data_IF_601161033997
#
_entry.id   IF_601161033997
#
_cell.length_a   1.000
_cell.length_b   1.000
_cell.length_c   1.000
_cell.angle_alpha   90.00
_cell.angle_beta   90.00
_cell.angle_gamma   90.00
#
_symmetry.space_group_name_H-M   'P 1'
#
loop_
_entity.id
_entity.type
_entity.pdbx_description
1 polymer ?
#
# COMPACT_ATOMS: atom_id res chain seq x y z
N UNK A 1 3.99 -17.74 32.78
CA UNK A 1 3.14 -17.16 32.16
C UNK A 1 2.58 -16.41 32.52
N UNK A 2 2.34 -14.48 32.23
CA UNK A 2 1.37 -13.72 32.36
C UNK A 2 0.21 -14.25 31.40
N UNK A 3 -1.16 -13.96 31.97
CA UNK A 3 -1.87 -14.30 31.29
C UNK A 3 -2.28 -13.04 30.03
N UNK A 4 -2.67 -13.18 28.96
CA UNK A 4 -2.77 -12.64 28.17
C UNK A 4 -4.23 -11.92 28.25
N UNK A 5 -3.88 -10.27 28.34
CA UNK A 5 -4.54 -9.55 28.58
C UNK A 5 -6.18 -9.77 27.69
N UNK A 6 -7.16 -9.71 28.19
CA UNK A 6 -8.91 -9.92 27.05
C UNK A 6 -8.44 -8.45 25.91
N UNK A 7 -9.12 -8.32 25.11
CA UNK A 7 -9.17 -6.89 24.65
C UNK A 7 -10.38 -6.23 25.20
N UNK A 8 -11.24 -6.68 26.17
CA UNK A 8 -12.08 -5.72 26.81
C UNK A 8 -11.48 -5.03 27.83
N UNK A 9 -10.44 -5.86 28.46
CA UNK A 9 -9.58 -5.23 30.06
C UNK A 9 -8.33 -4.24 29.09
N UNK A 10 -7.83 -4.42 27.81
CA UNK A 10 -6.41 -3.60 27.19
C UNK A 10 -7.31 -2.04 27.16
N UNK A 11 -6.32 -1.12 27.47
CA UNK A 11 -5.97 0.59 27.23
C UNK A 11 -6.50 0.60 25.67
N UNK A 12 -6.62 2.23 25.34
CA UNK A 12 -6.96 2.29 24.06
C UNK A 12 -5.33 2.23 23.47
N UNK A 13 -4.57 2.42 23.98
CA UNK A 13 -3.20 2.78 23.73
C UNK A 13 -2.73 0.89 23.34
N UNK A 14 -3.03 -0.06 23.65
CA UNK A 14 -2.41 -1.20 23.92
C UNK A 14 -3.76 -1.30 22.50
N UNK A 15 -5.01 -1.12 22.50
CA UNK A 15 -5.46 -1.69 21.31
C UNK A 15 -5.15 -1.21 20.37
N UNK A 16 -4.73 0.19 20.27
CA UNK A 16 -4.14 0.46 19.22
C UNK A 16 -2.86 -0.15 18.75
N UNK A 17 -1.96 -0.27 19.51
CA UNK A 17 -0.95 -1.32 19.15
C UNK A 17 -0.86 -2.49 18.68
N UNK A 18 -1.92 -3.29 19.06
CA UNK A 18 -2.77 -4.48 18.59
C UNK A 18 -3.41 -4.42 17.30
N UNK A 19 -4.35 -3.91 16.99
CA UNK A 19 -4.74 -3.26 15.89
C UNK A 19 -3.65 -3.17 14.69
N UNK A 20 -2.39 -2.33 14.97
CA UNK A 20 -1.29 -1.56 13.96
C UNK A 20 -0.47 -3.16 13.79
N UNK A 21 0.00 -3.77 14.69
CA UNK A 21 0.21 -4.95 14.50
C UNK A 21 -0.12 -6.16 13.99
N UNK A 22 -1.52 -6.59 14.10
CA UNK A 22 -2.27 -7.02 13.30
C UNK A 22 -2.26 -6.94 11.80
N UNK A 23 -2.55 -5.59 11.57
CA UNK A 23 -1.92 -5.03 10.19
C UNK A 23 -1.32 -5.13 9.34
N UNK A 24 -0.09 -4.79 10.28
CA UNK A 24 1.55 -5.04 9.78
C UNK A 24 2.19 -6.72 9.47
N UNK A 25 1.38 -7.43 10.25
CA UNK A 25 1.21 -8.87 10.25
C UNK A 25 0.76 -9.44 8.52
N UNK A 26 -0.42 -8.88 8.57
CA UNK A 26 -1.39 -9.13 7.46
C UNK A 26 -0.33 -8.78 6.02
N UNK A 27 -0.08 -7.51 6.36
CA UNK A 27 0.48 -6.46 4.97
C UNK A 27 1.78 -8.08 4.96
N UNK A 28 2.71 -8.20 5.43
CA UNK A 28 3.48 -9.11 5.19
C UNK A 28 3.22 -10.70 4.52
N UNK A 29 1.90 -10.80 4.96
CA UNK A 29 1.41 -12.53 4.75
C UNK A 29 0.79 -12.47 3.11
N UNK A 30 0.53 -11.15 3.04
CA UNK A 30 0.32 -10.17 1.44
C UNK A 30 0.77 -9.86 0.63
N UNK A 31 2.15 -10.12 1.39
CA UNK A 31 3.68 -9.57 0.03
C UNK A 31 3.47 -7.62 -0.04
N UNK A 32 2.80 -7.25 0.55
CA UNK A 32 2.87 -5.47 1.24
C UNK A 32 1.30 -5.31 -0.68
N UNK A 33 0.98 -6.70 -1.08
CA UNK A 33 0.56 -6.23 -2.35
C UNK A 33 -1.11 -5.66 -1.71
N UNK A 34 -1.88 -4.49 -2.26
CA UNK A 34 -3.45 -4.37 -2.38
C UNK A 34 -4.04 -3.87 -3.56
N UNK A 35 -4.99 -4.30 -3.70
CA UNK A 35 -6.33 -3.55 -4.84
C UNK A 35 -7.09 -2.43 -4.48
N UNK A 36 -7.25 -1.41 -5.55
CA UNK A 36 -8.03 -0.18 -5.29
C UNK A 36 -9.17 -0.94 -5.85
N UNK A 37 -11.07 -0.62 -5.34
CA UNK A 37 -12.04 -0.98 -5.73
C UNK A 37 -11.69 -0.32 -7.63
N UNK A 38 -11.72 0.40 -7.83
CA UNK A 38 -11.66 0.93 -9.25
C UNK A 38 -10.90 -0.05 -10.33
N UNK A 39 -9.82 0.00 -9.59
CA UNK A 39 -8.38 -0.49 -10.48
C UNK A 39 -8.91 -2.17 -10.47
N UNK A 40 -9.82 -3.00 -9.62
CA UNK A 40 -10.16 -4.08 -9.53
C UNK A 40 -11.67 -4.10 -10.24
N UNK A 41 -12.10 -3.25 -10.58
CA UNK A 41 -13.24 -3.33 -11.39
C UNK A 41 -13.04 -2.85 -12.63
N UNK A 42 -11.88 -2.39 -13.19
CA UNK A 42 -11.37 -2.13 -14.28
C UNK A 42 -10.52 -3.98 -14.92
N UNK A 43 -9.88 -4.31 -13.76
CA UNK A 43 -8.95 -5.83 -14.18
C UNK A 43 -10.19 -6.39 -14.82
N UNK A 44 -11.82 -6.76 -13.98
CA UNK A 44 -12.95 -7.50 -14.25
C UNK A 44 -13.53 -7.56 -15.48
N UNK A 45 -13.80 -6.14 -15.86
CA UNK A 45 -14.10 -5.43 -17.16
C UNK A 45 -12.94 -6.11 -18.42
N UNK A 46 -12.08 -5.71 -17.71
CA UNK A 46 -10.84 -6.30 -19.17
C UNK A 46 -10.76 -7.61 -19.15
N UNK A 47 -10.94 -8.40 -18.29
CA UNK A 47 -10.86 -10.02 -18.50
C UNK A 47 -12.03 -10.54 -19.30
N UNK A 48 -13.41 -9.19 -18.94
CA UNK A 48 -14.51 -9.93 -20.17
C UNK A 48 -14.88 -9.37 -21.40
N UNK A 49 -14.00 -8.42 -21.54
CA UNK A 49 -13.69 -7.85 -22.95
C UNK A 49 -12.25 -8.40 -23.39
N UNK A 50 -11.45 -9.42 -23.17
CA UNK A 50 -10.17 -9.71 -23.80
C UNK A 50 -10.87 -11.01 -24.24
N UNK A 51 -10.03 -11.11 -25.74
CA UNK A 51 -10.37 -12.24 -26.63
C UNK A 51 -9.02 -13.43 -26.19
N UNK A 52 -9.04 -14.02 -25.39
CA UNK A 52 -7.89 -14.69 -24.88
C UNK A 52 -8.83 -16.60 -24.85
N UNK A 53 -8.35 -17.32 -25.39
CA UNK A 53 -8.61 -18.99 -24.79
C UNK A 53 -8.05 -19.64 -23.83
N UNK A 54 -8.45 -20.28 -23.09
CA UNK A 54 -8.00 -20.93 -22.38
C UNK A 54 -7.98 -20.48 -20.49
N UNK A 55 -7.10 -21.09 -19.91
CA UNK A 55 -7.11 -20.30 -18.50
C UNK A 55 -5.54 -20.13 -18.33
N UNK A 56 -5.58 -18.55 -18.13
CA UNK A 56 -4.70 -17.80 -17.51
C UNK A 56 -4.73 -17.35 -16.10
N UNK A 57 -3.90 -17.95 -15.09
CA UNK A 57 -3.72 -17.47 -13.63
C UNK A 57 -3.18 -15.42 -13.38
N UNK A 58 -3.80 -14.52 -13.35
CA UNK A 58 -3.81 -13.31 -13.34
C UNK A 58 -3.50 -12.87 -12.14
N UNK A 59 -2.62 -12.00 -11.43
CA UNK A 59 -2.73 -11.37 -10.13
C UNK A 59 -2.82 -9.17 -10.93
N UNK A 60 -3.91 -8.92 -10.17
CA UNK A 60 -4.39 -8.30 -10.33
C UNK A 60 -4.07 -7.21 -8.84
N UNK A 61 -3.17 -6.51 -8.90
CA UNK A 61 -2.74 -5.46 -7.60
C UNK A 61 -1.94 -4.32 -7.99
N UNK A 62 -2.24 -3.05 -6.66
CA UNK A 62 -1.70 -1.99 -7.30
C UNK A 62 0.03 -1.64 -7.79
N UNK A 63 0.30 -0.18 -8.05
CA UNK A 63 1.15 -0.22 -8.66
C UNK A 63 2.52 -0.17 -7.83
N UNK A 64 2.09 0.01 -6.40
CA UNK A 64 3.44 -0.03 -5.55
C UNK A 64 3.27 -0.72 -4.17
N UNK A 65 3.47 -0.53 -2.61
CA UNK A 65 3.43 -1.29 -2.38
C UNK A 65 2.99 -0.60 -0.93
N UNK A 66 1.98 0.84 -1.48
CA UNK A 66 1.67 1.46 -0.44
C UNK A 66 2.64 1.65 1.23
N UNK A 67 3.90 1.48 0.59
CA UNK A 67 4.48 1.29 2.00
C UNK A 67 5.78 2.85 1.64
N UNK A 68 6.00 3.82 2.79
CA UNK A 68 7.07 4.73 2.43
C UNK A 68 8.69 3.96 2.26
N UNK A 69 8.72 3.12 2.28
CA UNK A 69 9.89 2.45 2.66
C UNK A 69 10.28 1.62 0.81
N UNK A 70 11.04 1.44 0.54
CA UNK A 70 11.85 0.89 -0.29
C UNK A 70 11.52 -0.28 -0.23
N UNK A 71 11.07 -1.50 -2.03
CA UNK A 71 10.64 -2.51 -1.70
C UNK A 71 11.79 -3.62 -1.34
N UNK A 72 12.92 -2.96 -1.81
CA UNK A 72 13.90 -4.18 -1.69
C UNK A 72 14.64 -4.50 0.02
N UNK A 73 14.12 -2.93 0.56
CA UNK A 73 14.39 -2.83 2.06
C UNK A 73 13.42 -3.48 2.97
N UNK A 74 12.17 -3.66 2.45
CA UNK A 74 11.14 -4.30 3.07
C UNK A 74 11.54 -5.60 2.84
N UNK A 75 11.96 -6.06 1.83
CA UNK A 75 11.82 -7.43 1.53
C UNK A 75 12.79 -8.12 2.25
N UNK A 76 14.25 -6.96 2.80
CA UNK A 76 15.01 -7.80 3.24
C UNK A 76 15.09 -7.96 4.74
N UNK A 77 14.03 -7.08 5.56
CA UNK A 77 13.97 -6.82 6.73
C UNK A 77 12.69 -8.37 7.07
N UNK A 78 11.97 -8.12 6.43
CA UNK A 78 11.11 -9.47 6.60
C UNK A 78 10.92 -10.33 5.79
N UNK A 79 11.58 -10.56 4.99
CA UNK A 79 12.02 -11.97 4.67
C UNK A 79 13.15 -12.32 4.16
N UNK A 80 14.12 -12.24 5.38
CA UNK A 80 15.42 -12.36 5.57
C UNK A 80 15.81 -13.58 4.72
N UNK A 81 15.35 -14.63 4.85
CA UNK A 81 15.59 -15.63 4.12
C UNK A 81 15.48 -15.89 3.10
N UNK A 82 15.19 -14.62 2.27
CA UNK A 82 15.19 -14.84 0.61
C UNK A 82 16.51 -14.24 -0.10
N UNK A 83 17.25 -15.21 -0.61
CA UNK A 83 18.95 -14.56 -1.06
C UNK A 83 19.00 -14.19 -2.19
N UNK A 84 17.89 -14.72 -3.11
CA UNK A 84 18.48 -14.41 -5.01
C UNK A 84 16.72 -13.68 -5.25
N UNK A 85 17.08 -12.88 -5.88
CA UNK A 85 15.81 -12.37 -6.17
C UNK A 85 15.98 -12.31 -7.79
N UNK A 86 14.51 -12.92 -9.11
CA UNK A 86 14.90 -12.59 -10.22
C UNK A 86 15.21 -11.38 -10.70
N UNK A 87 14.43 -10.43 -10.24
CA UNK A 87 14.82 -8.97 -10.86
C UNK A 87 14.81 -8.15 -9.44
N UNK A 88 15.87 -6.87 -9.60
CA UNK A 88 15.75 -6.31 -9.10
C UNK A 88 14.56 -5.29 -8.96
N UNK A 89 14.04 -5.18 -7.58
CA UNK A 89 12.85 -4.08 -7.75
C UNK A 89 13.44 -2.77 -7.24
N UNK A 90 12.65 -1.83 -8.13
CA UNK A 90 12.99 -0.40 -8.16
C UNK A 90 12.13 0.81 -6.84
N UNK A 91 12.54 1.42 -6.05
CA UNK A 91 11.87 2.10 -5.64
C UNK A 91 10.63 1.49 -4.71
N UNK A 92 9.37 1.83 -4.99
CA UNK A 92 8.14 1.19 -4.12
C UNK A 92 7.63 -0.03 -5.58
N UNK A 93 8.33 -0.20 -6.20
CA UNK A 93 7.90 -1.39 -7.32
C UNK A 93 6.97 -2.84 -5.84
N UNK A 94 5.80 -3.48 -6.47
CA UNK A 94 4.98 -4.05 -5.95
C UNK A 94 5.80 -5.70 -5.56
N UNK A 95 5.88 -6.57 -4.72
CA UNK A 95 6.92 -7.79 -4.81
C UNK A 95 5.50 -8.64 -5.78
N UNK A 96 4.23 -8.56 -5.73
CA UNK A 96 3.53 -9.21 -6.69
C UNK A 96 3.53 -8.58 -7.91
N UNK A 97 3.78 -9.47 -8.99
CA UNK A 97 3.61 -9.08 -10.57
C UNK A 97 2.49 -8.97 -10.84
N UNK A 98 1.95 -8.14 -11.07
CA UNK A 98 0.86 -7.61 -12.55
C UNK A 98 1.08 -7.55 -13.69
N UNK A 99 2.43 -8.05 -13.74
CA UNK A 99 2.72 -7.62 -15.56
C UNK A 99 1.96 -8.57 -16.51
N UNK A 100 2.17 -10.24 -16.08
CA UNK A 100 0.77 -10.68 -16.74
C UNK A 100 -0.37 -10.58 -17.01
N UNK A 101 -0.94 -9.80 -16.28
CA UNK A 101 -2.07 -9.32 -16.38
C UNK A 101 -2.26 -8.16 -17.43
N UNK A 102 -1.48 -7.63 -17.23
CA UNK A 102 -1.14 -6.07 -18.52
C UNK A 102 -0.92 -6.42 -19.17
N UNK A 103 0.05 -7.58 -19.80
CA UNK A 103 0.09 -8.02 -21.31
C UNK A 103 -0.97 -8.80 -22.02
N UNK A 104 -1.86 -9.72 -21.38
CA UNK A 104 -2.97 -10.58 -21.77
C UNK A 104 -4.23 -9.44 -21.61
N UNK A 105 -4.55 -8.57 -20.64
CA UNK A 105 -5.84 -8.13 -20.54
C UNK A 105 -5.40 -6.56 -20.75
N UNK A 106 -4.65 -5.74 -20.59
CA UNK A 106 -4.01 -4.39 -20.76
C UNK A 106 -4.38 -4.07 -19.17
N UNK A 107 -4.43 -5.08 -18.47
CA UNK A 107 -4.30 -4.07 -16.74
C UNK A 107 -3.46 -3.09 -16.27
N UNK A 108 -3.83 -1.82 -16.29
CA UNK A 108 -3.38 -0.98 -16.01
C UNK A 108 -3.35 -0.34 -14.72
N UNK A 109 -3.20 -0.86 -13.22
CA UNK A 109 -3.70 -0.08 -12.29
C UNK A 109 -3.37 1.68 -12.23
N UNK A 110 -4.40 2.13 -11.51
CA UNK A 110 -3.93 3.67 -12.09
C UNK A 110 -3.69 4.17 -10.08
N UNK A 111 -4.70 3.40 -9.21
CA UNK A 111 -4.18 4.36 -7.55
C UNK A 111 -2.95 3.90 -7.26
N UNK A 112 -2.65 4.58 -6.54
CA UNK A 112 -1.24 4.84 -6.02
C UNK A 112 -1.55 4.98 -4.80
N UNK A 113 -1.37 3.93 -3.15
CA UNK A 113 -1.35 4.40 -2.26
C UNK A 113 -0.33 5.18 -1.50
N UNK A 114 0.59 5.98 -2.30
CA UNK A 114 1.46 6.27 -1.81
C UNK A 114 1.80 7.90 -2.37
N UNK A 115 1.21 8.04 -3.74
CA UNK A 115 0.72 9.11 -3.79
C UNK A 115 -0.51 9.80 -3.06
N UNK A 116 -1.63 9.09 -2.96
CA UNK A 116 -2.77 9.01 -1.88
C UNK A 116 -2.48 9.35 -0.39
N UNK A 117 -1.73 9.17 0.04
CA UNK A 117 -0.92 9.66 1.14
C UNK A 117 -0.31 10.32 1.60
N UNK A 118 0.36 10.84 0.40
CA UNK A 118 1.08 12.19 0.15
C UNK A 118 0.24 13.13 -0.16
N UNK A 119 -1.00 13.08 -0.63
CA UNK A 119 -1.85 14.10 -0.79
C UNK A 119 -2.72 14.53 0.37
N UNK A 120 -2.61 13.56 1.45
CA UNK A 120 -3.71 13.92 2.04
C UNK A 120 -2.81 14.65 3.62
N UNK A 121 -1.05 14.15 3.50
CA UNK A 121 -1.01 14.97 4.28
C UNK A 121 -0.26 16.34 3.96
N UNK A 122 -0.02 16.26 2.35
CA UNK A 122 -0.04 18.04 2.21
C UNK A 122 -1.07 18.74 2.00
N UNK A 123 -2.68 18.16 2.44
CA UNK A 123 -4.08 18.83 2.95
C UNK A 123 -3.96 19.17 4.26
N UNK A 124 -3.63 18.30 5.28
CA UNK A 124 -3.47 18.68 6.88
C UNK A 124 -2.54 19.70 6.77
N UNK A 125 -1.32 19.76 6.58
CA UNK A 125 -0.23 21.00 6.29
C UNK A 125 -0.70 22.51 6.00
N UNK A 126 -1.85 22.45 5.00
CA UNK A 126 -2.10 23.61 4.35
C UNK A 126 -3.27 24.04 5.39
N UNK A 127 -4.11 22.94 6.22
CA UNK A 127 -5.03 23.33 7.17
C UNK A 127 -4.60 23.68 8.72
N UNK A 128 -3.51 22.85 8.92
CA UNK A 128 -3.05 23.31 10.10
C UNK A 128 -2.12 24.83 10.19
N UNK A 129 -1.69 25.35 8.58
CA UNK A 129 -1.02 26.85 8.64
C UNK A 129 -1.67 27.87 9.07
N UNK A 130 -1.56 28.48 10.35
CA UNK A 130 -1.75 29.20 11.19
C UNK A 130 -2.08 30.57 9.79
N UNK A 131 -3.21 31.17 9.86
CA UNK A 131 -3.14 32.43 8.66
C UNK A 131 -2.41 33.43 9.66
N UNK A 132 -1.84 33.49 10.79
CA UNK A 132 -1.83 34.57 11.80
C UNK A 132 -0.32 35.14 11.78
N UNK A 133 0.38 34.80 10.61
CA UNK A 133 1.86 35.81 10.88
C UNK A 133 1.73 36.96 9.57
N UNK A 134 0.88 36.84 8.88
CA UNK A 134 0.71 37.73 8.01
C UNK A 134 0.29 39.21 8.43
N UNK A 135 0.09 39.58 9.49
CA UNK A 135 -0.70 40.87 10.44
C UNK A 135 0.50 41.69 10.76
N UNK A 136 1.82 41.29 11.23
CA UNK A 136 3.23 41.87 12.04
C UNK A 136 3.74 42.25 11.23
N UNK A 137 3.51 42.62 10.20
CA UNK A 137 4.47 43.02 9.42
C UNK A 137 4.34 44.55 8.70
N UNK A 138 3.47 44.97 8.80
CA UNK A 138 2.70 46.35 8.38
C UNK A 138 2.28 46.93 9.50
N UNK A 139 3.53 47.95 9.93
CA UNK A 139 3.11 49.39 10.77
C UNK A 139 3.95 50.12 10.64
N UNK A 140 4.31 51.07 10.34
CA UNK A 140 5.51 52.07 9.49
C UNK A 140 6.08 52.62 10.79
#
# INVERSE_FOLDING_TARGET
RKAAKSWEDASEEEKIQWVTASCIIRAIRELYAYLELSDCLQGIIKCLQADIAGTYPLFLNGPDTGRKIETMRLARIFFPWVKEFRKELKGNEPLVSYQRAKSLIGFDPKFSLIEHWQLQESKEEKKNCPEKQAAFCSSP
#
